data_IF_053336538046
#
_entry.id   IF_053336538046
#
_cell.length_a   1.000
_cell.length_b   1.000
_cell.length_c   1.000
_cell.angle_alpha   90.00
_cell.angle_beta   90.00
_cell.angle_gamma   90.00
#
_symmetry.space_group_name_H-M   'P 1'
#
loop_
_entity.id
_entity.type
_entity.pdbx_description
1 polymer ?
#
# COMPACT_ATOMS: atom_id res chain seq x y z
N UNK A 1 -53.08 1.83 -58.69
CA UNK A 1 -52.74 2.65 -59.26
C UNK A 1 -53.19 3.82 -58.24
N UNK A 2 -52.16 4.46 -57.92
CA UNK A 2 -52.30 5.94 -57.35
C UNK A 2 -50.58 6.79 -57.31
N UNK A 3 -50.38 7.28 -58.35
CA UNK A 3 -49.64 8.80 -58.19
C UNK A 3 -48.20 8.69 -57.67
N UNK A 4 -47.26 8.65 -58.31
CA UNK A 4 -46.03 8.94 -57.98
C UNK A 4 -46.24 10.26 -57.55
N UNK A 5 -45.56 11.10 -56.53
CA UNK A 5 -44.90 12.22 -56.15
C UNK A 5 -43.71 12.50 -56.37
N UNK A 6 -42.73 13.21 -56.84
CA UNK A 6 -41.19 13.49 -56.52
C UNK A 6 -41.25 15.06 -56.67
N UNK A 7 -40.53 15.29 -55.60
CA UNK A 7 -40.10 16.49 -55.06
C UNK A 7 -38.79 16.68 -54.10
N UNK A 8 -37.51 16.29 -54.41
CA UNK A 8 -36.40 17.02 -55.27
C UNK A 8 -36.69 18.56 -54.34
N UNK A 9 -35.50 18.91 -53.96
CA UNK A 9 -34.48 20.04 -54.16
C UNK A 9 -33.97 20.74 -52.51
N UNK A 10 -33.03 21.00 -52.12
CA UNK A 10 -31.88 21.55 -51.34
C UNK A 10 -32.10 22.61 -50.61
N UNK A 11 -31.71 22.86 -49.74
CA UNK A 11 -31.34 23.93 -48.76
C UNK A 11 -30.04 23.66 -48.36
N UNK A 12 -28.77 23.89 -49.16
CA UNK A 12 -28.05 25.32 -48.67
C UNK A 12 -27.48 25.93 -47.54
N UNK A 13 -26.30 25.46 -47.36
CA UNK A 13 -25.92 26.12 -46.72
C UNK A 13 -25.84 27.35 -46.11
N UNK A 14 -25.58 27.95 -44.97
CA UNK A 14 -24.86 29.02 -44.35
C UNK A 14 -24.59 29.43 -43.00
N UNK A 15 -24.05 29.69 -42.18
CA UNK A 15 -23.64 29.78 -40.67
C UNK A 15 -22.49 29.83 -40.54
N UNK A 16 -21.59 29.99 -41.08
CA UNK A 16 -20.42 30.93 -40.48
C UNK A 16 -20.26 31.76 -39.83
N UNK A 17 -19.64 31.98 -38.16
CA UNK A 17 -19.72 33.06 -37.44
C UNK A 17 -18.96 32.85 -36.63
N UNK A 18 -17.60 33.16 -36.62
CA UNK A 18 -16.50 33.18 -35.27
C UNK A 18 -16.89 34.35 -34.88
N UNK A 19 -16.61 34.56 -32.75
CA UNK A 19 -16.50 35.57 -32.48
C UNK A 19 -15.86 35.07 -31.26
N UNK A 20 -14.33 35.20 -31.13
CA UNK A 20 -14.08 35.36 -29.86
C UNK A 20 -14.12 36.40 -28.94
N UNK A 21 -14.51 35.97 -27.79
CA UNK A 21 -13.90 37.60 -26.71
C UNK A 21 -13.49 36.58 -25.33
N UNK A 22 -12.73 37.05 -24.92
CA UNK A 22 -12.19 36.39 -23.40
C UNK A 22 -12.85 36.62 -22.03
N UNK A 23 -12.60 36.08 -21.11
CA UNK A 23 -12.94 36.44 -19.71
C UNK A 23 -14.01 36.17 -18.85
N UNK A 24 -14.05 35.17 -18.01
CA UNK A 24 -13.49 35.75 -16.74
C UNK A 24 -14.81 34.76 -15.90
N UNK A 25 -13.62 33.78 -14.71
CA UNK A 25 -14.18 33.60 -13.70
C UNK A 25 -15.91 32.89 -13.18
N UNK A 26 -15.88 31.54 -13.23
CA UNK A 26 -16.64 30.70 -12.91
C UNK A 26 -16.02 29.47 -12.26
N UNK A 27 -14.90 29.36 -11.84
CA UNK A 27 -14.46 28.40 -11.25
C UNK A 27 -15.34 27.62 -10.38
N UNK A 28 -16.34 26.73 -10.43
CA UNK A 28 -17.02 25.88 -9.51
C UNK A 28 -16.31 24.97 -9.41
N UNK A 29 -15.48 25.18 -8.57
CA UNK A 29 -15.10 23.72 -7.57
C UNK A 29 -15.85 23.88 -6.77
N UNK A 30 -16.72 22.90 -7.46
CA UNK A 30 -18.07 22.02 -7.07
C UNK A 30 -16.75 20.91 -6.05
N UNK A 31 -17.02 21.19 -4.35
CA UNK A 31 -15.79 20.83 -3.76
C UNK A 31 -16.79 19.04 -3.84
N UNK A 32 -15.97 18.23 -4.71
CA UNK A 32 -16.22 16.44 -5.17
C UNK A 32 -15.17 16.44 -4.17
N UNK A 33 -16.45 16.16 -2.90
CA UNK A 33 -16.15 15.09 -1.60
C UNK A 33 -15.38 14.18 -2.02
N UNK A 34 -13.90 14.36 -1.97
CA UNK A 34 -13.31 13.67 -2.66
C UNK A 34 -13.98 11.97 -1.59
N UNK A 35 -14.68 11.33 -2.33
CA UNK A 35 -15.31 9.97 -1.43
C UNK A 35 -14.09 9.07 -1.17
N UNK A 36 -13.02 9.31 -0.48
CA UNK A 36 -12.09 8.51 -0.17
C UNK A 36 -12.65 6.63 0.13
N UNK A 37 -12.65 6.04 -1.83
CA UNK A 37 -12.65 4.83 -1.69
C UNK A 37 -12.31 4.00 -1.17
N UNK A 38 -12.65 3.32 0.20
CA UNK A 38 -11.70 2.46 0.83
C UNK A 38 -12.23 0.74 1.05
N UNK A 39 -11.57 0.14 0.76
CA UNK A 39 -11.66 -1.51 0.65
C UNK A 39 -10.88 -2.17 1.49
N UNK A 40 -11.18 -3.62 1.95
CA UNK A 40 -10.75 -4.31 2.78
C UNK A 40 -10.65 -5.89 2.31
N UNK A 41 -9.14 -5.81 1.63
CA UNK A 41 -8.83 -7.25 1.81
C UNK A 41 -9.17 -8.56 3.04
N UNK A 42 -9.63 -8.97 3.00
CA UNK A 42 -9.95 -10.00 4.16
C UNK A 42 -9.42 -11.66 3.41
N UNK A 43 -8.11 -12.03 4.48
CA UNK A 43 -7.60 -13.37 3.46
C UNK A 43 -7.00 -14.25 5.21
N UNK A 44 -6.99 -15.62 4.65
CA UNK A 44 -6.30 -16.30 5.44
C UNK A 44 -4.86 -16.32 5.66
N UNK A 45 -3.90 -15.92 6.12
CA UNK A 45 -2.55 -16.20 6.07
C UNK A 45 -1.68 -17.39 5.70
N UNK A 46 -2.59 -18.36 6.46
CA UNK A 46 -1.81 -19.51 6.68
C UNK A 46 -2.49 -20.68 5.96
N UNK A 47 -3.77 -20.45 5.56
CA UNK A 47 -4.85 -21.55 5.08
C UNK A 47 -4.94 -21.77 3.67
N UNK A 48 -4.92 -20.97 2.85
CA UNK A 48 -5.15 -21.66 1.31
C UNK A 48 -4.29 -20.31 0.44
N UNK A 49 -3.23 -19.61 1.11
CA UNK A 49 -2.47 -18.90 0.31
C UNK A 49 -1.80 -19.75 -1.22
N UNK A 50 -1.54 -20.75 -0.22
CA UNK A 50 -0.45 -21.34 -1.27
C UNK A 50 -0.97 -22.17 -2.28
N UNK A 51 -2.31 -21.96 -2.68
CA UNK A 51 -2.74 -22.34 -3.75
C UNK A 51 -3.45 -21.49 -5.08
N UNK A 52 -2.88 -20.39 -4.33
CA UNK A 52 -3.70 -18.82 -4.37
C UNK A 52 -2.51 -18.23 -4.74
N UNK A 53 -2.07 -18.65 -5.97
CA UNK A 53 -0.38 -18.17 -6.22
C UNK A 53 -0.53 -16.46 -6.41
N UNK A 54 -1.59 -16.32 -7.58
CA UNK A 54 -1.59 -15.08 -7.90
C UNK A 54 -2.13 -13.98 -6.57
N UNK A 55 -2.88 -14.30 -5.91
CA UNK A 55 -3.29 -13.91 -4.71
C UNK A 55 -2.14 -12.94 -3.61
N UNK A 56 -1.31 -14.62 -3.19
CA UNK A 56 -0.23 -14.54 -2.65
C UNK A 56 1.04 -13.72 -2.87
N UNK A 57 1.46 -13.90 -4.58
CA UNK A 57 1.64 -12.82 -5.10
C UNK A 57 1.60 -11.08 -5.04
N UNK A 58 0.56 -11.11 -5.47
CA UNK A 58 -0.24 -9.50 -4.94
C UNK A 58 0.32 -9.01 -3.49
N UNK A 59 -0.84 -10.07 -2.32
CA UNK A 59 0.00 -9.55 -0.76
C UNK A 59 1.20 -9.78 -0.82
N UNK A 60 1.96 -9.97 -1.21
CA UNK A 60 3.90 -10.24 -0.90
C UNK A 60 4.46 -9.16 -1.54
N UNK A 61 3.91 -9.04 -3.29
CA UNK A 61 5.04 -8.11 -4.23
C UNK A 61 4.85 -7.10 -3.76
N UNK A 62 3.34 -6.49 -4.69
CA UNK A 62 2.98 -5.43 -4.35
C UNK A 62 2.52 -4.83 -3.15
N UNK A 63 1.59 -5.22 -2.02
CA UNK A 63 1.19 -4.85 -0.77
C UNK A 63 2.03 -5.19 -0.01
N UNK A 64 3.42 -5.43 0.06
CA UNK A 64 4.58 -5.75 0.79
C UNK A 64 4.34 -5.93 2.05
N UNK A 65 3.04 -7.13 1.96
CA UNK A 65 2.78 -7.89 3.23
C UNK A 65 3.53 -9.33 3.71
N UNK A 66 4.20 -9.42 4.31
CA UNK A 66 4.91 -10.67 5.29
C UNK A 66 4.07 -11.79 6.01
N UNK A 67 3.57 -12.41 4.64
CA UNK A 67 2.96 -14.32 5.18
C UNK A 67 3.30 -14.93 6.18
N UNK A 68 4.71 -15.05 6.64
CA UNK A 68 5.59 -15.89 7.28
C UNK A 68 5.34 -15.72 8.58
N UNK A 69 5.39 -14.58 9.24
CA UNK A 69 5.05 -14.13 10.41
C UNK A 69 3.33 -13.37 10.11
N UNK A 70 3.13 -14.60 11.39
CA UNK A 70 1.51 -13.98 11.91
C UNK A 70 0.79 -12.89 10.92
N UNK A 71 0.25 -12.86 10.26
CA UNK A 71 0.33 -12.00 8.58
C UNK A 71 -0.47 -10.82 9.40
N UNK A 72 -0.13 -9.70 9.59
CA UNK A 72 0.26 -8.42 10.24
C UNK A 72 -0.81 -7.95 9.49
N UNK A 73 -2.21 -7.50 9.77
CA UNK A 73 -3.06 -6.95 8.81
C UNK A 73 -2.63 -5.39 8.67
N UNK A 74 -2.69 -4.72 7.58
CA UNK A 74 -2.10 -3.03 7.71
C UNK A 74 -3.01 -2.67 6.11
N UNK A 75 -2.26 -1.54 5.77
CA UNK A 75 -2.60 -1.00 4.47
C UNK A 75 -1.49 -1.26 3.57
N UNK A 76 -1.89 -1.61 2.10
CA UNK A 76 -1.51 -2.40 1.07
C UNK A 76 -0.40 -1.06 0.53
N UNK A 77 1.10 -1.48 0.25
CA UNK A 77 2.13 -0.55 0.16
C UNK A 77 1.71 0.38 -1.42
N UNK A 78 0.86 -0.75 -2.07
CA UNK A 78 0.57 -0.31 -3.71
C UNK A 78 -0.59 0.53 -3.76
N UNK A 79 -1.69 -0.19 -2.90
CA UNK A 79 -2.78 0.95 -3.07
C UNK A 79 -3.46 1.48 -1.78
N UNK A 80 -2.63 2.77 -1.53
CA UNK A 80 -3.11 3.01 -0.01
C UNK A 80 -4.52 3.25 0.88
N UNK A 81 -5.31 3.05 -0.14
CA UNK A 81 -6.89 3.00 0.57
C UNK A 81 -7.26 1.46 0.44
N UNK A 82 -6.38 0.79 0.24
CA UNK A 82 -7.04 -0.57 0.35
C UNK A 82 -6.15 -1.07 1.88
N UNK A 83 -7.04 -1.59 2.60
CA UNK A 83 -6.30 -2.72 3.96
C UNK A 83 -6.67 -3.94 3.84
N UNK A 84 -5.46 -4.30 4.42
CA UNK A 84 -5.31 -6.25 4.39
C UNK A 84 -5.44 -6.85 5.62
N UNK A 85 -6.51 -7.37 5.68
CA UNK A 85 -6.83 -7.65 7.15
C UNK A 85 -7.27 -9.34 7.03
N UNK A 86 -6.17 -10.18 7.97
CA UNK A 86 -5.86 -11.31 8.25
C UNK A 86 -6.40 -12.06 8.71
N UNK A 87 -8.07 -12.82 8.84
CA UNK A 87 -8.82 -13.56 8.99
C UNK A 87 -8.96 -14.96 9.07
N UNK A 88 -8.91 -16.02 10.09
CA UNK A 88 -8.90 -17.06 10.02
C UNK A 88 -9.90 -18.06 9.12
N UNK A 89 -9.55 -19.00 8.59
CA UNK A 89 -10.58 -19.97 7.87
C UNK A 89 -11.15 -18.99 6.69
N UNK A 90 -11.05 -17.70 6.54
CA UNK A 90 -11.58 -16.72 5.47
C UNK A 90 -11.25 -17.28 4.28
N UNK A 91 -11.74 -17.50 2.90
CA UNK A 91 -11.23 -17.43 1.47
C UNK A 91 -10.77 -15.43 0.72
N UNK A 92 -10.21 -15.45 0.44
CA UNK A 92 -9.44 -14.03 -0.20
C UNK A 92 -10.73 -13.33 -0.20
N UNK A 93 -10.97 -12.06 -0.41
CA UNK A 93 -12.30 -11.39 -0.36
C UNK A 93 -11.88 -9.91 -0.29
N UNK A 94 -12.40 -9.51 -1.18
CA UNK A 94 -12.56 -7.58 -0.98
C UNK A 94 -13.67 -7.41 -0.67
N UNK A 95 -13.83 -6.05 0.26
CA UNK A 95 -15.16 -5.89 0.53
C UNK A 95 -15.13 -4.33 0.06
N UNK A 96 -15.47 -3.37 -0.79
CA UNK A 96 -15.67 -2.38 -1.10
C UNK A 96 -16.59 -1.15 -0.28
N UNK A 97 -16.14 -0.79 0.61
CA UNK A 97 -16.78 0.35 1.34
C UNK A 97 -16.93 1.66 0.77
N UNK A 98 -17.92 1.31 -0.22
CA UNK A 98 -18.91 2.36 -1.32
C UNK A 98 -20.50 2.18 -0.20
N UNK A 99 -21.15 2.87 -0.97
CA UNK A 99 -22.91 2.75 0.00
C UNK A 99 -23.43 1.74 0.16
N UNK A 100 -23.13 0.55 -1.02
CA UNK A 100 -23.69 -1.33 -0.55
C UNK A 100 -22.71 -2.25 -0.28
N UNK A 101 -21.82 -1.72 0.16
CA UNK A 101 -20.77 -2.69 0.74
C UNK A 101 -20.10 -3.67 -0.42
N UNK A 102 -19.72 -3.35 -1.59
CA UNK A 102 -19.82 -4.69 -2.81
C UNK A 102 -18.50 -5.13 -2.51
N UNK A 103 -19.31 -6.91 -2.22
CA UNK A 103 -17.76 -8.32 -2.21
C UNK A 103 -17.60 -8.67 -2.92
N UNK A 104 -16.01 -8.96 -3.45
CA UNK A 104 -15.42 -9.18 -4.77
C UNK A 104 -14.80 -10.55 -4.06
N UNK A 105 -14.77 -11.71 -4.51
CA UNK A 105 -14.08 -12.92 -4.13
C UNK A 105 -12.81 -12.85 -5.45
N UNK A 106 -11.48 -13.00 -4.80
CA UNK A 106 -10.34 -12.81 -5.44
C UNK A 106 -9.93 -14.44 -6.13
N UNK A 107 -10.42 -15.28 -5.81
CA UNK A 107 -10.52 -16.64 -6.58
C UNK A 107 -11.42 -17.20 -7.96
N UNK A 108 -11.07 -16.92 -8.50
CA UNK A 108 -9.57 -17.42 -9.26
C UNK A 108 -8.91 -16.75 -10.11
N UNK A 109 -9.34 -15.23 -9.65
CA UNK A 109 -8.57 -14.31 -10.23
C UNK A 109 -6.92 -14.15 -10.28
N UNK A 110 -6.48 -13.46 -11.82
CA UNK A 110 -4.75 -13.70 -12.19
C UNK A 110 -4.26 -12.47 -11.61
N UNK A 111 -3.17 -12.01 -10.93
CA UNK A 111 -2.63 -11.19 -10.46
C UNK A 111 -2.83 -9.34 -11.41
N UNK A 112 -2.98 -9.88 -12.33
CA UNK A 112 -2.83 -8.50 -13.37
C UNK A 112 -4.62 -7.78 -12.96
N UNK A 113 -5.46 -9.45 -13.15
CA UNK A 113 -7.23 -8.73 -12.90
C UNK A 113 -7.06 -8.14 -11.80
N UNK A 114 -6.86 -8.65 -10.66
CA UNK A 114 -6.55 -7.71 -9.15
C UNK A 114 -6.36 -6.60 -9.23
N UNK A 115 -5.06 -6.43 -9.91
CA UNK A 115 -4.81 -4.96 -10.41
C UNK A 115 -5.69 -3.82 -10.56
N UNK A 116 -5.96 -4.63 -12.28
CA UNK A 116 -6.84 -3.73 -13.18
C UNK A 116 -8.37 -3.67 -12.11
N UNK A 117 -8.59 -4.45 -11.41
CA UNK A 117 -9.81 -4.23 -10.52
C UNK A 117 -9.54 -2.96 -9.57
N UNK A 118 -8.45 -3.01 -8.93
CA UNK A 118 -8.59 -1.62 -7.87
C UNK A 118 -8.35 -0.73 -8.94
N UNK A 119 -7.47 -0.79 -9.98
CA UNK A 119 -7.16 0.79 -11.02
C UNK A 119 -8.60 1.18 -11.48
N UNK A 120 -9.48 0.59 -11.82
CA UNK A 120 -10.55 0.83 -12.69
C UNK A 120 -11.75 0.88 -12.19
N UNK A 121 -11.48 0.84 -10.49
CA UNK A 121 -12.30 1.40 -9.48
C UNK A 121 -11.76 2.99 -8.53
N UNK A 122 -10.50 3.62 -9.52
CA UNK A 122 -10.01 4.83 -9.47
C UNK A 122 -9.31 4.49 -8.02
N UNK A 123 -8.73 3.51 -7.50
CA UNK A 123 -7.44 3.73 -6.40
C UNK A 123 -6.38 4.02 -6.92
N UNK A 124 -5.78 4.83 -6.24
CA UNK A 124 -4.23 5.05 -6.52
C UNK A 124 -3.24 4.50 -6.40
N UNK A 125 -2.94 3.84 -7.50
CA UNK A 125 -1.82 2.87 -7.59
C UNK A 125 -0.27 3.76 -7.17
N UNK A 126 0.56 3.34 -6.15
CA UNK A 126 1.82 3.86 -5.95
C UNK A 126 2.64 3.16 -6.89
N UNK A 127 3.82 3.24 -7.40
CA UNK A 127 5.19 2.90 -7.81
C UNK A 127 6.16 2.25 -6.49
N UNK A 128 5.72 1.24 -5.89
CA UNK A 128 6.34 0.05 -5.17
C UNK A 128 7.64 -0.07 -5.78
N UNK A 129 8.89 0.59 -5.50
CA UNK A 129 10.17 -0.45 -5.79
C UNK A 129 10.51 -1.47 -5.33
N UNK A 130 11.03 -2.56 -6.33
CA UNK A 130 11.14 -3.53 -6.12
C UNK A 130 11.53 -4.17 -4.42
N UNK A 131 11.08 -4.32 -3.70
CA UNK A 131 12.09 -5.07 -2.26
C UNK A 131 13.09 -6.55 -2.58
N UNK A 132 14.42 -5.51 -2.90
CA UNK A 132 15.79 -6.91 -2.65
C UNK A 132 14.73 -7.73 -2.11
N UNK A 133 15.09 -9.26 -2.43
CA UNK A 133 14.85 -10.19 -2.03
C UNK A 133 16.35 -10.35 -1.46
N UNK A 134 16.44 -10.06 0.04
CA UNK A 134 17.93 -10.76 0.72
C UNK A 134 18.14 -12.05 0.84
N UNK A 135 17.99 -12.88 -0.65
CA UNK A 135 18.72 -14.31 0.05
C UNK A 135 20.15 -14.14 0.36
N UNK A 136 20.34 -14.17 1.75
CA UNK A 136 20.75 -15.10 2.29
C UNK A 136 20.76 -15.10 3.83
N UNK A 137 20.84 -16.55 3.68
CA UNK A 137 20.34 -16.71 5.49
C UNK A 137 21.52 -16.44 5.98
N UNK A 138 21.67 -15.44 6.80
CA UNK A 138 22.62 -14.93 7.53
C UNK A 138 22.48 -15.97 8.89
N UNK A 139 23.39 -16.85 8.84
CA UNK A 139 23.73 -18.05 9.79
C UNK A 139 24.91 -16.97 10.41
N UNK A 140 23.53 -16.48 11.68
CA UNK A 140 24.45 -15.86 12.97
C UNK A 140 24.96 -17.00 13.75
N UNK A 141 26.30 -17.31 13.51
CA UNK A 141 26.40 -18.30 14.48
C UNK A 141 26.25 -17.73 15.89
N UNK A 142 26.10 -18.39 16.36
CA UNK A 142 25.42 -18.14 18.15
C UNK A 142 26.86 -17.63 18.87
N UNK A 143 26.36 -16.27 18.91
CA UNK A 143 28.14 -15.96 19.90
C UNK A 143 27.34 -16.55 21.49
N UNK A 144 28.17 -17.64 21.77
CA UNK A 144 28.10 -18.55 23.06
C UNK A 144 27.81 -17.34 23.93
N UNK A 145 27.02 -17.58 25.42
CA UNK A 145 26.81 -16.84 26.05
C UNK A 145 27.92 -16.49 27.05
N UNK A 146 29.22 -17.12 27.00
CA UNK A 146 30.61 -16.75 27.25
C UNK A 146 30.88 -14.95 27.27
N UNK A 147 30.93 -14.82 26.22
CA UNK A 147 31.21 -13.37 26.01
C UNK A 147 30.45 -12.76 26.35
N UNK A 148 29.48 -12.58 26.96
CA UNK A 148 28.80 -11.26 27.04
C UNK A 148 29.11 -11.13 29.11
N UNK A 149 29.79 -11.91 29.85
CA UNK A 149 29.95 -12.04 30.89
C UNK A 149 31.38 -11.07 31.26
N UNK A 150 31.95 -11.49 30.24
CA UNK A 150 33.60 -10.74 30.26
C UNK A 150 32.84 -9.40 30.01
N UNK A 151 32.41 -8.71 29.02
CA UNK A 151 31.89 -7.59 29.08
C UNK A 151 31.55 -7.10 29.64
N UNK A 152 30.09 -7.45 30.04
CA UNK A 152 29.53 -6.71 31.51
C UNK A 152 30.55 -6.63 32.68
N UNK A 153 31.76 -7.51 32.78
CA UNK A 153 32.78 -7.09 33.88
C UNK A 153 33.86 -6.18 33.85
N UNK A 154 34.12 -5.34 32.23
CA UNK A 154 35.13 -5.20 32.02
C UNK A 154 34.09 -3.45 31.66
N UNK A 155 33.03 -3.49 31.66
CA UNK A 155 32.35 -2.63 31.75
C UNK A 155 32.21 -1.83 33.23
N UNK A 156 32.16 -2.85 34.16
CA UNK A 156 31.86 -2.61 35.50
C UNK A 156 33.49 -2.02 36.32
N UNK A 157 34.35 -2.53 35.70
CA UNK A 157 35.54 -2.03 36.12
C UNK A 157 36.14 -0.27 35.56
N UNK A 158 35.61 0.05 34.00
CA UNK A 158 35.66 1.11 33.43
C UNK A 158 35.06 2.23 34.32
N UNK A 159 33.99 1.96 35.45
CA UNK A 159 33.10 2.51 35.27
C UNK A 159 33.64 3.08 37.07
N UNK A 160 34.20 2.09 37.60
CA UNK A 160 34.94 2.36 39.04
C UNK A 160 35.74 3.40 39.01
N UNK A 161 36.44 2.76 37.69
CA UNK A 161 38.21 3.59 37.67
C UNK A 161 37.50 5.23 37.17
N UNK A 162 36.44 5.63 36.22
CA UNK A 162 36.08 6.64 35.95
C UNK A 162 35.88 7.54 37.51
N UNK A 163 35.13 6.69 38.51
CA UNK A 163 34.45 7.61 39.42
C UNK A 163 35.68 7.63 40.50
N UNK A 164 36.60 6.84 40.41
CA UNK A 164 37.59 6.97 41.42
C UNK A 164 38.27 8.27 41.04
N UNK A 165 38.87 8.68 40.04
CA UNK A 165 39.70 9.63 38.90
C UNK A 165 38.65 10.96 39.13
N UNK A 166 37.47 10.94 39.41
CA UNK A 166 36.75 12.36 39.76
C UNK A 166 36.93 12.46 41.13
N UNK A 167 36.73 11.34 41.87
CA UNK A 167 36.84 11.90 43.20
C UNK A 167 38.54 12.34 43.85
N UNK A 168 39.40 12.06 42.91
CA UNK A 168 40.76 12.70 43.71
C UNK A 168 41.05 13.64 42.42
N UNK A 169 40.44 14.37 41.70
CA UNK A 169 40.27 15.79 41.32
C UNK A 169 39.96 16.55 42.20
N UNK A 170 38.80 16.60 42.68
CA UNK A 170 38.12 17.34 43.46
C UNK A 170 38.80 17.63 44.41
N UNK A 171 39.79 16.57 45.28
CA UNK A 171 40.52 17.00 46.52
C UNK A 171 41.73 17.95 45.99
N UNK A 172 42.01 18.35 45.44
CA UNK A 172 43.35 18.79 44.52
C UNK A 172 42.97 20.60 44.38
N UNK A 173 41.44 20.86 44.34
CA UNK A 173 41.22 22.10 44.37
C UNK A 173 40.81 22.95 45.22
N UNK A 174 41.20 22.02 46.43
CA UNK A 174 41.19 22.56 47.83
C UNK A 174 42.80 22.63 48.46
N UNK A 175 43.74 23.15 47.99
CA UNK A 175 44.59 23.57 48.54
C UNK A 175 45.84 24.86 48.00
#
# INVERSE_FOLDING_TARGET
>A
MRLLSIFLITHVLIGLLAADTNEAEGQGVENAAQYTRKATLQTCSGCRLNQLTHVKEFLTEDCGRDLDQDGQSGPCDMFPELYIEFVHGKVPKVIMHEEDDDVIQLHPLERDVIINLFTSRNFVKLVVPPKEKIKKPIEIDMVTSSDHKKMRQKMKEALEKLNLDKMVANSKEEI
#
